data_IF_288123507244
#
_entry.id   IF_288123507244
#
_cell.length_a   1.000
_cell.length_b   1.000
_cell.length_c   1.000
_cell.angle_alpha   90.00
_cell.angle_beta   90.00
_cell.angle_gamma   90.00
#
_symmetry.space_group_name_H-M   'P 1'
#
loop_
_entity.id
_entity.type
_entity.pdbx_description
1 polymer ?
#
# COMPACT_ATOMS: atom_id res chain seq x y z
N UNK A 1 18.90 -0.86 -6.51
CA UNK A 1 18.00 -1.15 -7.76
C UNK A 1 18.71 -1.45 -8.84
N UNK A 2 17.79 -2.44 -9.52
CA UNK A 2 18.45 -2.49 -11.01
C UNK A 2 17.58 -2.13 -12.32
N UNK A 3 18.31 -0.83 -12.74
CA UNK A 3 17.81 -0.06 -13.85
C UNK A 3 18.37 -0.37 -15.30
N UNK A 4 17.03 -0.71 -15.80
CA UNK A 4 17.90 -0.92 -17.03
C UNK A 4 18.38 0.06 -18.17
N UNK A 5 19.58 -0.19 -18.50
CA UNK A 5 20.02 1.06 -19.39
C UNK A 5 19.29 1.33 -20.54
N UNK A 6 18.80 0.21 -21.01
CA UNK A 6 17.86 0.33 -22.43
C UNK A 6 16.55 0.10 -22.11
N UNK A 7 15.47 1.38 -22.23
CA UNK A 7 14.60 1.43 -21.64
C UNK A 7 13.74 0.55 -23.15
N UNK A 8 12.39 -0.15 -22.82
CA UNK A 8 11.71 -0.87 -23.88
C UNK A 8 10.54 0.04 -24.08
N UNK A 9 10.09 1.03 -23.31
CA UNK A 9 8.69 2.16 -23.74
C UNK A 9 9.62 3.52 -23.68
N UNK A 10 9.08 4.21 -24.17
CA UNK A 10 9.42 6.37 -24.56
C UNK A 10 8.20 6.72 -24.92
N UNK A 11 8.25 7.67 -24.88
CA UNK A 11 7.15 8.69 -25.22
C UNK A 11 7.34 9.34 -26.74
N UNK A 12 6.19 9.48 -27.25
CA UNK A 12 5.64 9.53 -28.15
C UNK A 12 5.48 11.06 -28.85
N UNK A 13 5.68 11.57 -30.54
CA UNK A 13 5.23 12.90 -30.18
C UNK A 13 4.13 13.60 -29.59
N UNK A 14 2.87 12.46 -29.57
CA UNK A 14 1.78 12.88 -28.80
C UNK A 14 1.41 12.75 -27.38
N UNK A 15 2.53 12.11 -26.56
CA UNK A 15 3.02 12.39 -25.28
C UNK A 15 2.40 10.91 -24.72
N UNK A 16 2.31 10.08 -25.75
CA UNK A 16 2.01 8.49 -25.48
C UNK A 16 3.04 7.24 -25.38
N UNK A 17 3.48 6.91 -24.54
CA UNK A 17 4.03 5.67 -24.26
C UNK A 17 4.07 4.42 -25.50
N UNK A 18 5.32 4.22 -26.17
CA UNK A 18 5.21 3.49 -26.98
C UNK A 18 6.31 2.16 -27.13
N UNK A 19 5.71 0.86 -27.33
CA UNK A 19 7.14 0.09 -27.15
C UNK A 19 8.31 0.09 -28.30
N UNK A 20 9.15 -0.17 -28.08
CA UNK A 20 10.19 -0.33 -29.48
C UNK A 20 9.88 -0.69 -30.45
N UNK A 21 9.40 -2.14 -30.77
CA UNK A 21 8.84 -2.59 -31.49
C UNK A 21 8.45 -1.96 -32.56
N UNK A 22 7.21 -1.51 -32.14
CA UNK A 22 6.01 -0.56 -33.05
C UNK A 22 6.43 0.82 -33.15
N UNK A 23 8.08 1.54 -33.55
CA UNK A 23 8.50 2.60 -33.74
C UNK A 23 9.36 2.01 -34.95
N UNK A 24 9.73 2.84 -35.79
CA UNK A 24 10.90 2.97 -36.48
C UNK A 24 12.01 2.73 -35.95
N UNK A 25 12.85 1.90 -35.98
CA UNK A 25 14.54 1.92 -35.70
C UNK A 25 15.37 3.28 -35.98
N UNK A 26 16.09 3.32 -34.54
CA UNK A 26 17.41 4.60 -34.95
C UNK A 26 16.46 5.55 -34.51
N UNK A 27 17.45 7.51 -34.76
CA UNK A 27 16.40 8.51 -34.25
C UNK A 27 15.20 8.60 -35.36
N UNK A 28 15.22 7.86 -36.26
CA UNK A 28 13.59 7.95 -37.01
C UNK A 28 12.40 7.66 -36.31
N UNK A 29 12.59 6.94 -35.10
CA UNK A 29 11.71 6.66 -34.14
C UNK A 29 10.66 7.94 -33.23
N UNK A 30 11.57 9.12 -33.53
CA UNK A 30 10.77 10.43 -33.13
C UNK A 30 10.27 10.22 -31.74
N UNK A 31 11.14 9.54 -30.29
CA UNK A 31 10.73 9.30 -29.46
C UNK A 31 11.40 10.34 -28.23
N UNK A 32 10.95 10.69 -27.28
CA UNK A 32 11.82 11.23 -26.03
C UNK A 32 11.38 10.42 -25.00
N UNK A 33 12.60 10.69 -23.70
CA UNK A 33 12.54 10.57 -22.80
C UNK A 33 11.52 11.45 -21.94
N UNK A 34 10.46 10.90 -21.25
CA UNK A 34 9.71 11.46 -20.57
C UNK A 34 10.20 11.93 -19.43
N UNK A 35 11.22 12.38 -18.95
CA UNK A 35 12.11 12.71 -17.90
C UNK A 35 12.77 13.87 -18.72
N UNK A 36 13.76 13.52 -19.33
CA UNK A 36 14.65 14.48 -19.83
C UNK A 36 14.24 15.33 -20.99
N UNK A 37 13.12 14.84 -21.61
CA UNK A 37 13.30 15.27 -22.81
C UNK A 37 13.90 15.09 -24.14
N UNK A 38 14.86 14.19 -23.47
CA UNK A 38 15.98 13.98 -24.19
C UNK A 38 15.63 13.01 -25.62
N UNK A 39 15.96 13.43 -26.66
CA UNK A 39 15.77 12.47 -28.06
C UNK A 39 16.08 10.97 -27.56
N UNK A 40 15.54 9.85 -27.80
CA UNK A 40 15.57 8.28 -27.48
C UNK A 40 16.44 8.10 -29.51
N UNK A 41 16.69 6.93 -29.08
CA UNK A 41 17.37 5.98 -30.58
C UNK A 41 16.75 4.49 -30.47
N UNK A 42 16.01 4.38 -30.89
CA UNK A 42 15.25 3.26 -31.04
C UNK A 42 16.65 2.10 -31.64
N UNK A 43 16.84 1.24 -30.82
CA UNK A 43 17.81 0.10 -30.74
C UNK A 43 16.90 -1.60 -31.32
N UNK A 44 16.99 -1.97 -32.43
CA UNK A 44 16.10 -3.23 -32.80
C UNK A 44 17.27 -4.00 -33.83
N UNK A 45 18.20 -4.81 -33.13
CA UNK A 45 18.98 -5.25 -33.75
C UNK A 45 18.88 -6.69 -33.25
N UNK A 46 19.49 -7.33 -34.12
CA UNK A 46 18.90 -9.51 -34.10
C UNK A 46 19.82 -9.78 -32.76
N UNK A 47 21.45 -8.96 -32.23
CA UNK A 47 21.67 -9.85 -31.22
C UNK A 47 21.77 -9.13 -29.82
N UNK A 48 20.84 -8.07 -29.27
CA UNK A 48 20.75 -7.65 -28.17
C UNK A 48 19.31 -7.48 -28.08
N UNK A 49 19.32 -7.55 -26.32
CA UNK A 49 17.42 -6.71 -26.48
C UNK A 49 17.24 -5.03 -26.91
N UNK A 50 15.94 -5.44 -27.73
CA UNK A 50 15.61 -4.10 -28.18
C UNK A 50 14.97 -3.08 -27.10
N UNK A 51 15.09 -1.88 -27.31
CA UNK A 51 15.39 -1.05 -26.36
C UNK A 51 15.77 0.96 -26.94
N UNK A 52 14.95 1.64 -26.13
CA UNK A 52 15.68 2.54 -26.02
C UNK A 52 16.74 3.55 -25.75
N UNK A 53 17.67 4.09 -26.08
CA UNK A 53 18.63 5.05 -25.69
C UNK A 53 18.51 6.35 -25.45
N UNK A 54 19.32 7.17 -24.89
CA UNK A 54 19.30 8.01 -24.56
C UNK A 54 20.43 8.85 -25.81
N UNK A 55 20.38 9.86 -27.07
CA UNK A 55 21.12 10.20 -27.77
C UNK A 55 22.72 10.17 -27.56
N UNK A 56 22.70 11.17 -26.48
CA UNK A 56 24.00 11.21 -25.21
C UNK A 56 24.91 10.39 -24.51
N UNK A 57 23.94 9.54 -24.68
CA UNK A 57 24.77 8.56 -23.92
C UNK A 57 24.33 8.56 -22.67
N UNK A 58 23.17 9.52 -21.83
CA UNK A 58 22.77 9.68 -20.79
C UNK A 58 23.53 10.38 -20.05
N UNK A 59 24.63 11.28 -21.28
CA UNK A 59 25.55 12.15 -20.13
C UNK A 59 24.61 13.57 -19.79
N UNK A 60 25.05 13.41 -18.35
CA UNK A 60 23.94 14.80 -17.82
C UNK A 60 22.44 14.04 -17.54
N UNK A 61 22.08 13.21 -17.61
CA UNK A 61 21.07 12.67 -17.17
C UNK A 61 20.80 11.08 -16.12
N UNK A 62 19.74 11.55 -15.06
CA UNK A 62 19.99 11.00 -13.74
C UNK A 62 19.31 9.53 -14.46
N UNK A 63 19.32 8.37 -14.90
CA UNK A 63 19.14 7.26 -15.55
C UNK A 63 17.84 6.79 -14.74
N UNK A 64 18.37 6.76 -13.28
CA UNK A 64 17.86 5.61 -12.70
C UNK A 64 16.25 6.82 -12.53
N UNK A 65 16.07 8.09 -12.51
CA UNK A 65 14.99 8.86 -12.06
C UNK A 65 14.52 8.93 -13.88
N UNK A 66 14.73 8.55 -14.81
CA UNK A 66 14.54 8.61 -15.93
C UNK A 66 13.52 7.14 -16.37
N UNK A 67 14.04 6.27 -15.41
CA UNK A 67 13.66 5.30 -15.45
C UNK A 67 12.19 5.35 -15.01
N UNK A 68 11.77 5.39 -13.56
CA UNK A 68 11.36 5.80 -12.79
C UNK A 68 9.95 6.49 -13.06
N UNK A 69 10.63 7.73 -13.59
CA UNK A 69 9.45 8.93 -14.95
C UNK A 69 8.41 7.72 -15.24
N UNK A 70 9.58 6.83 -16.51
CA UNK A 70 9.28 6.06 -17.54
C UNK A 70 8.29 4.91 -17.15
N UNK A 71 8.61 4.44 -16.03
CA UNK A 71 7.25 3.35 -15.22
C UNK A 71 6.17 3.81 -14.92
N UNK A 72 6.14 5.12 -14.10
CA UNK A 72 5.19 5.88 -13.64
C UNK A 72 4.32 6.13 -14.58
N UNK A 73 4.72 6.80 -15.99
CA UNK A 73 4.17 7.60 -16.80
C UNK A 73 3.90 6.26 -18.01
N UNK A 74 4.16 4.96 -17.84
CA UNK A 74 3.69 3.73 -18.19
C UNK A 74 2.13 2.78 -17.54
N UNK A 75 2.92 3.15 -16.41
CA UNK A 75 1.33 2.46 -15.38
C UNK A 75 0.26 3.24 -15.34
N UNK A 76 0.61 4.63 -15.48
CA UNK A 76 -0.95 5.34 -15.79
C UNK A 76 -1.54 5.68 -17.02
N UNK A 77 -0.53 5.33 -18.44
CA UNK A 77 -1.39 4.79 -19.32
C UNK A 77 -1.97 3.36 -19.70
N UNK A 78 -1.19 2.40 -19.28
CA UNK A 78 -2.28 1.14 -18.51
C UNK A 78 -3.10 0.95 -18.08
N UNK A 79 -3.52 1.92 -16.57
CA UNK A 79 -4.57 1.89 -16.49
C UNK A 79 -5.71 2.68 -17.08
N UNK A 80 -5.22 3.76 -17.59
CA UNK A 80 -6.49 4.39 -18.33
C UNK A 80 -6.41 3.81 -19.85
N UNK A 81 -5.94 3.02 -20.27
CA UNK A 81 -6.18 2.33 -21.56
C UNK A 81 -6.86 0.82 -21.42
N UNK A 82 -6.64 0.16 -20.06
CA UNK A 82 -6.96 -0.74 -20.04
C UNK A 82 -8.72 -1.00 -18.74
N UNK A 83 -8.38 0.46 -18.15
CA UNK A 83 -9.73 0.94 -17.73
C UNK A 83 -9.87 -0.73 -16.02
N UNK A 84 -8.90 -0.80 -16.07
CA UNK A 84 -9.06 -2.32 -14.83
C UNK A 84 -7.80 -2.37 -14.56
N UNK A 85 -7.44 -2.71 -12.60
CA UNK A 85 -6.52 -2.85 -12.13
C UNK A 85 -7.06 -3.97 -11.19
N UNK A 86 -6.14 -5.02 -11.17
CA UNK A 86 -6.14 -5.90 -9.85
C UNK A 86 -5.55 -5.16 -8.25
N UNK A 87 -6.57 -6.23 -7.85
CA UNK A 87 -6.29 -5.25 -5.99
C UNK A 87 -6.39 -6.24 -5.49
N UNK A 88 -5.53 -6.22 -4.48
CA UNK A 88 -5.13 -7.38 -3.21
C UNK A 88 -6.59 -7.45 -2.13
N UNK A 89 -6.43 -8.77 -1.66
CA UNK A 89 -7.33 -8.84 -0.45
C UNK A 89 -7.00 -7.91 0.39
N UNK A 90 -8.42 -7.42 1.44
CA UNK A 90 -8.13 -6.48 2.59
C UNK A 90 -8.90 -7.44 3.62
N UNK A 91 -8.16 -7.39 5.02
CA UNK A 91 -8.64 -8.19 6.05
C UNK A 91 -9.47 -9.31 6.15
N UNK A 92 -9.37 -10.49 4.75
CA UNK A 92 -10.06 -11.43 4.35
C UNK A 92 -11.31 -11.59 3.96
N UNK A 93 -12.01 -10.31 4.11
CA UNK A 93 -13.47 -9.19 3.94
C UNK A 93 -13.19 -9.23 2.34
N UNK A 94 -12.35 -8.40 2.08
CA UNK A 94 -12.41 -7.73 0.58
C UNK A 94 -11.78 -8.87 -0.55
N UNK A 95 -12.27 -9.40 -0.62
CA UNK A 95 -11.65 -10.54 -1.67
C UNK A 95 -10.42 -9.97 -2.55
N UNK A 96 -9.44 -10.35 -2.94
CA UNK A 96 -8.41 -10.56 -3.87
C UNK A 96 -9.36 -10.38 -5.49
N UNK A 97 -9.39 -9.36 -5.98
CA UNK A 97 -10.04 -9.13 -7.39
C UNK A 97 -9.70 -8.13 -8.20
N UNK A 98 -10.01 -8.30 -9.52
CA UNK A 98 -9.84 -7.21 -10.47
C UNK A 98 -11.27 -5.90 -10.04
N UNK A 99 -11.04 -4.74 -10.45
CA UNK A 99 -11.56 -3.48 -10.41
C UNK A 99 -11.93 -2.98 -12.21
N UNK A 100 -13.21 -2.98 -12.64
CA UNK A 100 -13.17 -2.20 -14.07
C UNK A 100 -13.36 -0.83 -13.52
N UNK A 101 -12.72 -0.08 -14.56
CA UNK A 101 -13.54 1.58 -14.68
C UNK A 101 -14.17 1.73 -15.74
N UNK A 102 -15.41 2.75 -15.52
CA UNK A 102 -15.74 3.29 -16.59
C UNK A 102 -15.17 4.42 -17.33
N UNK A 103 -14.80 5.07 -16.06
CA UNK A 103 -13.43 6.78 -16.13
C UNK A 103 -12.45 6.68 -15.79
N UNK A 104 -11.70 7.14 -16.06
CA UNK A 104 -10.13 7.29 -14.98
C UNK A 104 -9.48 8.70 -16.06
N UNK A 105 -9.07 9.20 -14.57
CA UNK A 105 -7.95 10.45 -15.04
C UNK A 105 -6.91 10.79 -14.19
N UNK A 106 -6.03 10.85 -15.07
CA UNK A 106 -4.41 10.96 -15.09
C UNK A 106 -4.12 12.59 -14.35
N UNK A 107 -3.35 12.38 -12.96
CA UNK A 107 -2.42 13.54 -13.14
C UNK A 107 -0.97 13.08 -13.19
N UNK A 108 -0.19 13.24 -14.19
CA UNK A 108 0.83 12.71 -14.32
C UNK A 108 1.79 13.74 -14.01
N UNK A 109 2.56 13.94 -12.82
CA UNK A 109 3.91 14.69 -12.01
C UNK A 109 4.35 14.08 -11.53
N UNK A 110 5.29 13.73 -11.63
CA UNK A 110 6.83 13.11 -11.18
C UNK A 110 6.76 13.26 -9.72
N UNK A 111 7.27 14.36 -9.38
CA UNK A 111 7.18 15.17 -7.90
C UNK A 111 5.85 15.62 -8.00
N UNK A 112 5.43 15.65 -6.82
CA UNK A 112 4.66 16.40 -6.22
C UNK A 112 4.81 17.08 -4.73
N UNK A 113 3.66 18.20 -4.86
CA UNK A 113 3.81 18.80 -3.37
C UNK A 113 2.47 19.03 -2.99
N UNK A 114 1.52 18.55 -3.39
CA UNK A 114 0.38 18.14 -2.91
C UNK A 114 0.11 16.86 -2.66
N UNK A 115 -1.48 16.94 -2.22
CA UNK A 115 -1.85 15.66 -1.43
C UNK A 115 -2.87 14.70 -3.00
N UNK A 116 -2.44 15.17 -4.05
CA UNK A 116 -3.38 14.56 -5.13
C UNK A 116 -3.14 13.25 -5.54
N UNK A 117 -4.19 12.33 -5.51
CA UNK A 117 -3.21 10.67 -6.23
C UNK A 117 -3.16 10.46 -7.92
N UNK A 118 -2.26 9.86 -8.18
CA UNK A 118 -1.83 9.88 -9.57
C UNK A 118 -2.51 9.58 -10.56
N UNK A 119 -4.07 8.82 -9.79
CA UNK A 119 -4.93 8.23 -10.82
C UNK A 119 -6.55 8.82 -9.74
N UNK A 120 -7.39 8.97 -10.69
CA UNK A 120 -8.68 8.86 -10.12
C UNK A 120 -9.76 7.98 -10.83
N UNK A 121 -10.29 6.79 -10.51
CA UNK A 121 -11.04 5.84 -11.35
C UNK A 121 -12.28 5.70 -10.78
N UNK A 122 -12.87 5.53 -11.74
CA UNK A 122 -14.82 5.74 -11.22
C UNK A 122 -14.99 4.35 -11.98
N UNK A 123 -15.91 3.75 -10.95
CA UNK A 123 -16.51 2.21 -11.71
C UNK A 123 -17.71 2.54 -12.02
N UNK A 124 -18.51 1.72 -12.65
CA UNK A 124 -20.13 1.72 -13.08
C UNK A 124 -21.01 1.66 -11.84
N UNK A 125 -21.04 1.84 -10.55
CA UNK A 125 -21.33 2.21 -9.59
C UNK A 125 -21.06 3.51 -8.99
N UNK A 126 -20.85 4.27 -9.86
CA UNK A 126 -20.11 5.59 -9.76
C UNK A 126 -19.24 5.73 -7.78
N UNK A 127 -18.36 4.47 -8.06
CA UNK A 127 -17.58 4.48 -6.80
C UNK A 127 -16.53 5.14 -7.01
N UNK A 128 -15.68 5.70 -6.69
CA UNK A 128 -14.29 6.41 -6.51
C UNK A 128 -12.97 5.51 -6.34
N UNK A 129 -12.02 5.17 -6.70
CA UNK A 129 -11.08 5.09 -6.58
C UNK A 129 -9.96 5.63 -6.69
N UNK A 130 -9.11 6.20 -5.85
CA UNK A 130 -7.64 6.79 -5.65
C UNK A 130 -6.69 5.62 -5.86
N UNK A 131 -5.72 5.69 -7.12
CA UNK A 131 -4.35 5.35 -7.19
C UNK A 131 -3.02 6.01 -6.70
N UNK A 132 -2.00 5.55 -6.31
CA UNK A 132 -1.25 6.32 -5.64
C UNK A 132 0.26 5.03 -6.18
N UNK A 133 1.14 5.72 -6.75
CA UNK A 133 2.27 5.15 -7.82
C UNK A 133 3.50 5.48 -6.69
N UNK A 134 3.98 4.67 -5.76
CA UNK A 134 5.27 4.75 -4.79
C UNK A 134 6.53 4.14 -5.26
N UNK A 135 7.58 4.44 -4.65
CA UNK A 135 8.72 3.98 -4.56
C UNK A 135 9.51 4.10 -3.02
N UNK A 136 10.08 2.85 -2.91
CA UNK A 136 10.62 2.88 -1.35
C UNK A 136 11.76 3.58 -1.60
N UNK A 137 12.57 4.00 -2.50
CA UNK A 137 14.19 4.77 -2.37
C UNK A 137 13.99 5.95 -3.10
N UNK A 138 12.47 6.40 -3.58
CA UNK A 138 12.45 7.91 -3.81
C UNK A 138 10.99 8.28 -3.10
N UNK A 139 11.28 9.77 -2.78
CA UNK A 139 10.07 10.12 -1.78
C UNK A 139 9.68 11.15 -2.91
N UNK A 140 8.16 10.74 -3.86
CA UNK A 140 7.86 11.27 -4.98
C UNK A 140 6.98 12.95 -3.86
N UNK A 141 6.66 12.70 -2.44
CA UNK A 141 5.56 13.37 -2.09
C UNK A 141 6.35 13.84 -0.79
N UNK A 142 5.85 15.46 -1.04
CA UNK A 142 6.67 15.87 0.02
C UNK A 142 5.64 16.13 1.86
N UNK A 143 4.30 15.51 1.35
CA UNK A 143 2.95 15.47 2.51
C UNK A 143 2.77 14.28 2.24
N UNK A 144 2.16 13.74 3.24
CA UNK A 144 2.07 12.39 3.21
C UNK A 144 0.54 12.12 3.14
N UNK A 145 0.22 11.12 2.78
CA UNK A 145 -1.64 11.16 1.62
C UNK A 145 -2.32 11.39 2.92
N UNK A 146 -3.20 12.23 3.06
CA UNK A 146 -4.31 12.36 3.44
C UNK A 146 -5.95 11.88 2.83
N UNK A 147 -5.89 10.62 2.29
CA UNK A 147 -6.92 10.21 1.75
C UNK A 147 -7.50 9.22 2.59
N UNK A 148 -8.33 9.78 3.61
CA UNK A 148 -8.44 8.45 4.90
C UNK A 148 -10.06 8.44 4.52
N UNK A 149 -10.31 9.64 3.88
CA UNK A 149 -12.29 9.51 3.21
C UNK A 149 -12.44 8.72 2.15
N UNK A 150 -11.12 8.44 1.05
CA UNK A 150 -11.58 7.85 -0.05
C UNK A 150 -11.28 6.61 -0.29
N UNK A 151 -11.50 5.65 -0.86
CA UNK A 151 -10.75 4.27 -1.14
C UNK A 151 -9.79 4.56 -1.80
N UNK A 152 -8.56 4.24 -1.31
CA UNK A 152 -6.62 4.74 -1.95
C UNK A 152 -6.22 3.60 -2.14
N UNK A 153 -5.76 3.19 -3.34
CA UNK A 153 -4.78 1.64 -3.50
C UNK A 153 -3.39 2.66 -3.31
N UNK A 154 -2.43 2.14 -2.64
CA UNK A 154 -0.92 2.51 -3.13
C UNK A 154 -0.40 1.31 -3.66
N UNK A 155 0.43 1.72 -5.08
CA UNK A 155 0.60 0.64 -5.94
C UNK A 155 2.42 1.19 -6.24
N UNK A 156 3.27 -0.40 -5.26
CA UNK A 156 5.06 0.27 -5.28
C UNK A 156 5.38 0.00 -6.72
N UNK A 157 6.20 0.56 -7.31
CA UNK A 157 6.53 0.18 -8.45
C UNK A 157 8.43 -0.13 -8.15
N UNK A 158 8.63 0.21 -7.30
CA UNK A 158 10.22 -0.11 -6.97
C UNK A 158 11.19 -1.58 -7.51
N UNK A 159 10.30 -2.23 -7.73
CA UNK A 159 10.79 -3.68 -8.48
C UNK A 159 10.20 -3.73 -9.60
N UNK A 160 9.38 -3.30 -9.84
CA UNK A 160 9.13 -3.58 -11.38
C UNK A 160 9.70 -2.88 -12.90
N UNK A 161 9.45 -3.81 -13.61
CA UNK A 161 9.80 -3.53 -14.92
C UNK A 161 9.17 -3.30 -15.95
N UNK A 162 9.24 -2.32 -17.62
CA UNK A 162 8.67 -1.67 -17.77
C UNK A 162 7.75 -3.09 -18.55
N UNK A 163 8.80 -4.45 -19.81
CA UNK A 163 8.11 -5.40 -20.01
C UNK A 163 6.81 -6.17 -19.12
N UNK A 164 7.24 -6.18 -17.93
CA UNK A 164 6.41 -6.65 -16.83
C UNK A 164 5.20 -5.90 -16.10
N UNK A 165 5.24 -4.75 -16.56
CA UNK A 165 4.62 -3.77 -16.04
C UNK A 165 2.69 -3.89 -16.03
N UNK A 166 2.40 -4.21 -17.31
CA UNK A 166 1.01 -4.07 -17.59
C UNK A 166 0.22 -5.50 -16.76
N UNK A 167 1.16 -6.82 -17.36
CA UNK A 167 0.90 -8.16 -16.37
C UNK A 167 0.57 -7.72 -14.76
N UNK A 168 1.68 -7.61 -14.13
CA UNK A 168 1.73 -6.98 -12.61
C UNK A 168 0.50 -6.15 -12.18
N UNK A 169 0.15 -5.04 -13.28
CA UNK A 169 -1.05 -4.25 -12.65
C UNK A 169 -2.39 -4.73 -12.73
N UNK A 170 -2.06 -5.73 -13.83
CA UNK A 170 -3.75 -6.20 -14.05
C UNK A 170 -4.10 -7.75 -13.74
N UNK A 171 -2.84 -8.41 -13.17
CA UNK A 171 -2.83 -10.20 -12.18
C UNK A 171 -2.31 -10.11 -11.23
N UNK A 172 -1.33 -9.20 -10.64
CA UNK A 172 -0.83 -9.49 -9.04
C UNK A 172 -1.56 -8.52 -8.10
N UNK A 173 -1.38 -9.03 -7.15
CA UNK A 173 -1.85 -8.45 -5.75
C UNK A 173 -0.34 -8.20 -5.19
N UNK A 174 0.72 -8.57 -5.64
CA UNK A 174 2.09 -8.25 -4.67
C UNK A 174 2.16 -6.70 -5.00
N UNK A 175 3.07 -6.01 -4.11
CA UNK A 175 3.66 -4.66 -3.91
C UNK A 175 2.60 -3.82 -4.10
N UNK A 176 1.19 -4.11 -3.69
CA UNK A 176 -0.17 -3.35 -4.05
C UNK A 176 -0.54 -3.47 -2.49
N UNK A 177 -1.07 -2.36 -1.91
CA UNK A 177 -1.66 -2.27 -0.75
C UNK A 177 -2.63 -1.38 -0.50
N UNK A 178 -3.70 -1.64 0.53
CA UNK A 178 -5.19 -0.33 0.49
C UNK A 178 -4.37 0.96 1.29
N UNK A 179 -4.47 2.15 1.07
CA UNK A 179 -4.39 3.31 2.37
C UNK A 179 -5.56 3.21 2.81
N UNK A 180 -6.67 3.13 2.53
CA UNK A 180 -8.16 3.11 2.34
C UNK A 180 -9.15 2.28 1.83
N UNK A 181 -9.90 1.68 2.44
CA UNK A 181 -11.10 1.05 1.07
C UNK A 181 -12.71 1.38 2.01
N UNK A 182 -12.85 1.78 1.14
CA UNK A 182 -14.48 2.57 1.26
C UNK A 182 -15.70 1.28 1.49
N UNK A 183 -15.63 0.26 0.34
CA UNK A 183 -16.11 -0.59 -0.10
C UNK A 183 -15.91 -1.65 1.24
N UNK A 184 -14.56 -2.02 1.62
CA UNK A 184 -14.54 -2.77 3.28
C UNK A 184 -15.15 -2.48 4.33
N UNK A 185 -15.69 -0.90 3.93
CA UNK A 185 -16.51 -0.73 5.52
C UNK A 185 -18.13 -0.89 5.25
N UNK A 186 -18.37 -1.04 4.27
CA UNK A 186 -19.71 -1.17 3.63
C UNK A 186 -19.84 -2.31 4.09
N UNK A 187 -19.03 -3.36 3.32
CA UNK A 187 -18.56 -5.26 3.52
C UNK A 187 -18.85 -5.45 5.02
N UNK A 188 -18.24 -5.11 5.81
CA UNK A 188 -17.60 -4.68 7.43
C UNK A 188 -20.04 -4.82 7.90
N UNK A 189 -20.04 -3.11 7.93
CA UNK A 189 -21.63 -3.00 8.33
C UNK A 189 -21.88 -4.20 8.19
N UNK A 190 -22.01 -4.49 6.44
CA UNK A 190 -23.23 -5.51 5.72
C UNK A 190 -23.52 -6.98 7.09
N UNK A 191 -21.68 -6.99 6.69
CA UNK A 191 -21.20 -8.11 7.25
C UNK A 191 -22.00 -8.54 8.82
N UNK A 192 -21.74 -7.59 9.19
CA UNK A 192 -21.38 -7.67 11.38
C UNK A 192 -23.01 -7.15 11.35
N UNK A 193 -24.02 -6.40 10.44
CA UNK A 193 -25.50 -6.14 10.62
C UNK A 193 -26.33 -7.10 11.00
N UNK A 194 -25.77 -8.10 10.03
CA UNK A 194 -26.67 -9.86 9.98
C UNK A 194 -26.02 -10.73 10.20
N UNK A 195 -24.99 -10.67 10.77
CA UNK A 195 -24.22 -12.05 11.35
C UNK A 195 -23.46 -12.17 12.53
N UNK A 196 -23.56 -10.43 13.19
CA UNK A 196 -23.15 -10.69 14.25
C UNK A 196 -22.15 -11.10 15.31
N UNK A 197 -21.03 -11.88 14.78
CA UNK A 197 -20.59 -12.69 15.48
C UNK A 197 -19.02 -12.71 14.99
N UNK A 198 -18.42 -11.93 14.35
CA UNK A 198 -17.02 -12.25 13.77
C UNK A 198 -16.00 -10.85 14.50
N UNK A 199 -16.30 -9.85 13.80
CA UNK A 199 -16.09 -8.17 14.44
C UNK A 199 -16.87 -7.40 14.33
N UNK A 200 -16.97 -5.99 15.55
CA UNK A 200 -17.98 -4.77 15.52
C UNK A 200 -17.08 -3.88 15.54
N UNK A 201 -17.62 -2.96 14.39
CA UNK A 201 -17.07 -1.41 14.73
C UNK A 201 -17.19 -1.07 15.78
N UNK A 202 -16.07 -0.36 16.54
CA UNK A 202 -16.11 0.69 17.61
C UNK A 202 -15.91 1.79 16.94
N UNK A 203 -16.52 3.27 17.83
CA UNK A 203 -16.00 4.15 17.28
C UNK A 203 -14.51 4.01 18.57
N UNK A 204 -13.60 4.80 17.77
CA UNK A 204 -12.35 5.19 18.53
C UNK A 204 -12.22 5.59 19.80
N UNK A 205 -13.65 7.14 20.83
CA UNK A 205 -14.02 6.69 21.57
C UNK A 205 -14.12 5.30 22.56
N UNK A 206 -15.06 4.70 21.86
CA UNK A 206 -15.29 3.42 22.71
C UNK A 206 -13.95 2.33 23.19
N UNK A 207 -13.20 2.46 21.81
CA UNK A 207 -11.76 1.27 21.96
C UNK A 207 -11.21 1.95 23.16
N UNK A 208 -10.66 3.36 23.36
CA UNK A 208 -9.80 4.39 23.85
C UNK A 208 -10.64 3.75 25.57
N UNK A 209 -11.85 3.82 25.74
CA UNK A 209 -12.48 3.66 26.98
C UNK A 209 -12.36 2.46 27.42
N UNK A 210 -12.13 1.52 26.58
CA UNK A 210 -12.12 0.25 26.88
C UNK A 210 -11.27 -0.78 27.34
N UNK A 211 -11.34 -1.06 28.40
CA UNK A 211 -11.11 -1.60 30.28
C UNK A 211 -9.72 -2.90 29.38
N UNK A 212 -10.07 -3.80 28.44
CA UNK A 212 -9.20 -4.65 28.03
C UNK A 212 -8.66 -3.86 26.90
N UNK A 213 -8.20 -2.75 26.50
CA UNK A 213 -7.76 -1.90 25.32
C UNK A 213 -6.15 -2.44 24.85
N UNK A 214 -5.55 -2.20 26.20
CA UNK A 214 -3.88 -2.78 26.36
C UNK A 214 -3.86 -4.11 25.88
N UNK A 215 -4.64 -4.94 26.37
CA UNK A 215 -4.21 -6.78 26.04
C UNK A 215 -5.50 -7.07 24.61
N UNK A 216 -5.87 -6.62 24.56
CA UNK A 216 -6.41 -6.80 23.13
C UNK A 216 -5.23 -5.83 21.89
N UNK A 217 -4.62 -4.91 22.17
CA UNK A 217 -3.48 -4.39 21.34
C UNK A 217 -2.79 -5.26 20.87
N UNK A 218 -1.67 -6.18 22.12
CA UNK A 218 -0.79 -6.84 22.51
C UNK A 218 -1.01 -8.37 21.90
N UNK A 219 -2.66 -8.97 21.49
CA UNK A 219 -3.12 -9.50 21.08
C UNK A 219 -3.20 -9.81 19.59
N UNK A 220 -3.57 -8.24 18.91
CA UNK A 220 -3.68 -7.93 17.61
C UNK A 220 -2.49 -7.56 16.96
N UNK A 221 -1.49 -7.42 17.66
CA UNK A 221 0.20 -7.34 17.29
C UNK A 221 0.48 -8.72 16.83
N UNK A 222 0.67 -9.32 18.13
CA UNK A 222 0.73 -10.73 17.82
C UNK A 222 0.08 -11.60 16.97
N UNK A 223 -1.09 -11.67 16.35
CA UNK A 223 -1.95 -11.99 15.34
C UNK A 223 -1.85 -11.50 14.28
N UNK A 224 -1.66 -10.65 13.82
CA UNK A 224 -1.85 -9.35 12.93
C UNK A 224 -0.71 -8.85 12.54
N UNK A 225 0.70 -8.87 13.35
CA UNK A 225 1.60 -7.93 13.17
C UNK A 225 1.69 -6.39 13.55
N UNK A 226 0.45 -5.92 13.86
CA UNK A 226 0.14 -4.50 13.73
C UNK A 226 -1.62 -4.59 15.27
N UNK A 227 -1.21 -3.39 15.66
CA UNK A 227 -2.61 -2.68 16.49
C UNK A 227 -3.62 -2.69 15.58
N UNK A 228 -5.08 -2.80 16.66
CA UNK A 228 -6.16 -2.78 15.22
C UNK A 228 -5.89 -1.36 14.80
N UNK A 229 -6.08 -1.60 13.47
CA UNK A 229 -6.23 -0.58 12.35
C UNK A 229 -6.94 0.85 12.97
N UNK A 230 -6.78 1.86 12.62
CA UNK A 230 -7.44 2.89 13.05
C UNK A 230 -8.54 3.15 11.27
N UNK A 231 -9.46 3.16 10.87
CA UNK A 231 -10.26 3.40 10.09
C UNK A 231 -11.34 4.50 10.21
N UNK A 232 -11.21 5.25 9.44
CA UNK A 232 -11.63 6.68 9.24
C UNK A 232 -12.34 7.00 7.84
N UNK A 233 -13.85 7.06 7.75
CA UNK A 233 -15.07 7.15 7.37
C UNK A 233 -15.15 8.43 6.81
N UNK A 234 -15.90 8.44 5.39
CA UNK A 234 -15.84 10.15 4.92
C UNK A 234 -16.57 11.26 5.70
N UNK A 235 -16.83 11.39 6.76
CA UNK A 235 -17.09 12.11 7.60
C UNK A 235 -16.29 12.58 8.85
N UNK A 236 -15.04 12.02 8.83
CA UNK A 236 -14.14 12.01 9.29
C UNK A 236 -14.06 10.99 10.77
N UNK A 237 -15.04 10.47 11.11
CA UNK A 237 -15.39 9.59 12.05
C UNK A 237 -14.48 8.83 12.44
N UNK A 238 -13.36 8.29 13.66
CA UNK A 238 -12.74 6.85 13.49
C UNK A 238 -13.41 5.66 14.03
N UNK A 239 -13.19 4.81 13.16
CA UNK A 239 -13.68 3.46 13.99
C UNK A 239 -12.25 2.31 14.02
N UNK A 240 -12.87 1.43 14.94
CA UNK A 240 -11.50 0.02 14.96
C UNK A 240 -12.22 -0.66 15.22
N UNK A 241 -12.01 -1.96 14.65
CA UNK A 241 -12.05 -3.19 14.12
C UNK A 241 -12.32 -4.07 15.86
N UNK A 242 -13.08 -3.76 16.20
CA UNK A 242 -13.46 -4.73 17.66
C UNK A 242 -13.45 -6.14 17.47
N UNK A 243 -13.20 -7.13 18.01
CA UNK A 243 -13.73 -8.82 17.73
C UNK A 243 -14.73 -9.22 18.52
N UNK A 244 -14.78 -10.69 18.15
CA UNK A 244 -16.44 -11.25 18.34
C UNK A 244 -16.21 -11.78 19.63
N UNK A 245 -17.17 -12.20 20.26
CA UNK A 245 -17.47 -13.20 21.32
C UNK A 245 -16.50 -14.35 21.78
N UNK A 246 -16.14 -14.90 20.92
CA UNK A 246 -15.45 -15.97 20.63
C UNK A 246 -14.17 -15.66 21.39
N UNK A 247 -13.48 -14.00 20.39
CA UNK A 247 -12.16 -12.99 20.77
C UNK A 247 -12.07 -12.77 22.10
N UNK A 248 -13.83 -12.23 22.59
CA UNK A 248 -13.44 -11.26 23.50
C UNK A 248 -13.36 -12.54 24.91
N UNK A 249 -14.12 -13.72 24.66
CA UNK A 249 -13.73 -14.25 25.41
C UNK A 249 -12.38 -15.02 25.74
N UNK A 250 -11.13 -15.26 25.33
CA UNK A 250 -10.26 -15.72 24.82
C UNK A 250 -9.30 -14.50 25.87
N UNK A 251 -9.72 -13.28 24.69
CA UNK A 251 -8.66 -11.75 25.48
C UNK A 251 -8.95 -12.04 27.22
N UNK A 252 -10.56 -12.13 27.68
CA UNK A 252 -10.61 -12.07 28.96
C UNK A 252 -9.94 -13.46 29.70
N UNK A 253 -9.89 -14.41 29.38
CA UNK A 253 -8.93 -15.92 29.44
C UNK A 253 -7.39 -15.34 30.08
N UNK A 254 -7.03 -14.49 28.97
CA UNK A 254 -5.93 -13.87 28.37
C UNK A 254 -5.50 -12.78 29.77
N UNK A 255 -6.67 -11.70 29.39
CA UNK A 255 -6.20 -11.01 30.55
C UNK A 255 -6.05 -11.41 31.97
N UNK A 256 -7.26 -12.51 32.55
CA UNK A 256 -6.97 -13.44 33.95
C UNK A 256 -5.72 -13.98 33.90
N UNK A 257 -5.26 -14.75 33.18
CA UNK A 257 -4.13 -15.01 33.48
C UNK A 257 -2.77 -14.42 33.31
N UNK A 258 -3.08 -13.23 33.05
CA UNK A 258 -1.71 -12.20 33.17
C UNK A 258 -2.14 -11.74 34.21
N UNK A 259 -2.98 -11.47 34.85
CA UNK A 259 -3.84 -11.13 36.49
C UNK A 259 -2.79 -12.20 37.37
N UNK A 260 -3.14 -13.35 37.17
CA UNK A 260 -3.17 -14.20 37.69
C UNK A 260 -1.19 -14.47 38.20
N UNK A 261 -0.48 -14.21 37.32
CA UNK A 261 0.49 -14.17 36.78
C UNK A 261 1.64 -12.96 37.94
N UNK A 262 0.59 -11.73 37.48
CA UNK A 262 1.38 -10.49 38.32
C UNK A 262 1.18 -10.92 39.66
N UNK A 263 -0.02 -11.63 40.36
CA UNK A 263 -0.44 -11.51 41.47
C UNK A 263 0.65 -12.74 42.17
N UNK A 264 0.65 -14.01 41.57
CA UNK A 264 2.06 -15.18 41.82
C UNK A 264 3.19 -14.33 41.82
N UNK A 265 4.08 -13.48 41.09
CA UNK A 265 4.87 -13.09 41.00
C UNK A 265 5.05 -11.87 42.40
N UNK A 266 3.92 -11.22 42.42
CA UNK A 266 4.13 -10.46 43.84
C UNK A 266 4.12 -10.87 44.69
N UNK A 267 3.79 -12.41 45.26
CA UNK A 267 3.01 -13.14 46.06
C UNK A 267 4.70 -13.87 46.44
N UNK A 268 4.95 -14.48 45.11
CA UNK A 268 7.24 -15.03 45.27
C UNK A 268 7.72 -13.61 45.45
N UNK A 269 7.70 -12.51 45.35
CA UNK A 269 8.58 -11.13 45.73
C UNK A 269 8.46 -11.14 47.41
N UNK A 270 7.64 -10.83 47.59
CA UNK A 270 6.75 -10.74 49.46
C UNK A 270 7.73 -12.24 50.15
N UNK A 271 7.47 -12.79 49.49
CA UNK A 271 8.19 -14.10 50.49
C UNK A 271 10.00 -13.94 50.60
N UNK A 272 10.51 -13.65 49.24
CA UNK A 272 11.67 -13.47 49.00
C UNK A 272 12.29 -12.59 49.98
N UNK A 273 11.60 -11.17 50.18
CA UNK A 273 11.77 -9.86 51.30
C UNK A 273 11.23 -10.33 52.74
N UNK A 274 10.02 -11.50 52.96
CA UNK A 274 10.49 -12.07 54.09
C UNK A 274 11.79 -12.96 54.48
N UNK A 275 12.03 -13.47 53.55
CA UNK A 275 13.27 -14.30 54.09
C UNK A 275 14.52 -13.35 54.33
N UNK A 276 15.00 -12.46 53.47
CA UNK A 276 15.61 -11.51 53.53
C UNK A 276 15.73 -10.88 54.71
N UNK A 277 14.60 -10.61 55.50
CA UNK A 277 14.48 -9.95 56.85
C UNK A 277 15.12 -10.74 57.62
N UNK A 278 14.27 -12.02 57.91
CA UNK A 278 14.65 -12.98 58.49
C UNK A 278 16.04 -13.22 58.49
N UNK A 279 17.09 -13.56 57.40
CA UNK A 279 18.53 -14.22 57.71
C UNK A 279 19.43 -12.74 58.29
N UNK A 280 18.56 -11.06 57.54
CA UNK A 280 19.29 -10.56 58.51
C UNK A 280 19.28 -10.05 59.87
N UNK A 281 18.20 -10.94 60.55
CA UNK A 281 18.06 -10.92 61.78
C UNK A 281 18.67 -11.96 62.49
N UNK A 282 18.93 -12.97 61.88
CA UNK A 282 19.84 -14.12 62.39
C UNK A 282 21.36 -13.98 62.53
N UNK A 283 21.71 -12.70 62.25
CA UNK A 283 23.05 -12.16 61.92
C UNK A 283 23.08 -11.04 62.62
N UNK A 284 22.42 -10.96 63.82
CA UNK A 284 22.59 -9.52 64.93
C UNK A 284 22.45 -10.71 66.34
#
# INVERSE_FOLDING_TARGET
MYYEEVFSWAENAEGKMVHVDTVPNGKRCGCICPNCHEQLVARQGDVNAHGFAHLSHGRGANLEICYKVTLLKLAEQIIETQKRIHVPSYYEIYKETDIEFVDVKIDFRFEREDRQPDVIATTKENQKYLIVFCFDDYVRHKQSFGFYDLTCLSVNLTRQKLNSLENFLLTSSEDKHWINNDVYFKGIEVKYKDNGKLVKLVSDEECKECKIRSSCCAVMSRDYGFCTPLLIKNNGQQFRLCKTEKYMQELKDYCKQQEEDRLCREANHRKWEEKLLAKKHEQV
#
